data_IF_438880248127
#
_entry.id   IF_438880248127
#
_cell.length_a   1.000
_cell.length_b   1.000
_cell.length_c   1.000
_cell.angle_alpha   90.00
_cell.angle_beta   90.00
_cell.angle_gamma   90.00
#
_symmetry.space_group_name_H-M   'P 1'
#
loop_
_entity.id
_entity.type
_entity.pdbx_description
1 polymer ?
#
# COMPACT_ATOMS: atom_id res chain seq x y z
N UNK A 1 -22.55 -2.50 -16.17
CA UNK A 1 -21.21 -2.71 -15.85
C UNK A 1 -21.06 -2.18 -14.45
N UNK A 2 -21.00 -2.73 -13.40
CA UNK A 2 -20.56 -2.31 -12.27
C UNK A 2 -19.76 -1.28 -11.57
N UNK A 3 -19.99 0.30 -11.42
CA UNK A 3 -18.75 1.51 -10.88
C UNK A 3 -18.19 0.62 -9.67
N UNK A 4 -16.70 0.29 -9.65
CA UNK A 4 -16.01 -0.02 -8.87
C UNK A 4 -15.67 1.26 -8.26
N UNK A 5 -16.54 2.01 -7.30
CA UNK A 5 -16.17 3.09 -6.49
C UNK A 5 -14.59 2.72 -5.52
N UNK A 6 -13.53 2.82 -5.96
CA UNK A 6 -12.66 2.98 -5.64
C UNK A 6 -12.33 3.51 -4.12
N UNK A 7 -12.95 3.26 -2.91
CA UNK A 7 -13.20 4.34 -2.11
C UNK A 7 -11.81 4.27 -1.57
N UNK A 8 -11.12 5.87 -1.75
CA UNK A 8 -9.79 6.29 -1.74
C UNK A 8 -9.60 6.42 -0.16
N UNK A 9 -9.52 5.72 1.08
CA UNK A 9 -8.96 5.85 2.03
C UNK A 9 -7.66 7.30 2.29
N UNK A 10 -8.06 8.23 2.56
CA UNK A 10 -7.62 9.37 2.82
C UNK A 10 -6.73 10.09 4.38
N UNK A 11 -7.28 9.48 4.90
CA UNK A 11 -6.06 8.88 6.67
C UNK A 11 -4.54 8.84 6.21
N UNK A 12 -4.20 8.00 5.22
CA UNK A 12 -2.44 7.81 5.23
C UNK A 12 -2.14 9.50 4.33
N UNK A 13 -2.56 9.99 3.78
CA UNK A 13 -2.63 11.09 2.68
C UNK A 13 -1.85 12.45 3.48
N UNK A 14 -2.12 12.40 4.71
CA UNK A 14 -1.72 13.54 5.93
C UNK A 14 -0.14 12.60 6.11
N UNK A 15 0.10 11.74 6.04
CA UNK A 15 1.23 11.04 6.44
C UNK A 15 2.38 11.00 5.30
N UNK A 16 1.52 10.74 3.77
CA UNK A 16 2.33 10.97 2.85
C UNK A 16 2.60 12.42 2.66
N UNK A 17 2.03 13.45 2.89
CA UNK A 17 2.50 14.67 2.54
C UNK A 17 3.58 14.92 3.67
N UNK A 18 3.73 14.66 4.97
CA UNK A 18 4.50 15.04 5.84
C UNK A 18 5.91 14.30 5.39
N UNK A 19 6.09 12.82 4.83
CA UNK A 19 7.08 12.64 4.25
C UNK A 19 7.83 13.10 3.37
N UNK A 20 6.99 13.97 2.25
CA UNK A 20 7.50 14.26 1.48
C UNK A 20 8.16 15.71 1.83
N UNK A 21 8.03 16.55 2.90
CA UNK A 21 8.20 17.57 3.19
C UNK A 21 9.27 16.86 3.87
N UNK A 22 9.56 16.09 4.54
CA UNK A 22 10.79 15.91 5.58
C UNK A 22 11.61 15.54 4.34
N UNK A 23 11.41 15.03 3.74
CA UNK A 23 12.61 14.83 2.48
C UNK A 23 13.37 16.27 1.51
N UNK A 24 12.36 16.64 1.56
CA UNK A 24 12.64 18.16 0.64
C UNK A 24 12.91 18.89 1.69
N UNK A 25 12.90 19.08 3.21
CA UNK A 25 13.37 19.97 4.09
C UNK A 25 15.07 19.47 4.36
N UNK A 26 15.62 17.76 3.88
CA UNK A 26 16.65 17.71 3.77
C UNK A 26 17.62 17.51 2.32
N UNK A 27 16.73 18.51 1.27
CA UNK A 27 17.40 18.68 0.37
C UNK A 27 16.86 17.79 -1.10
N UNK A 28 16.44 16.79 -1.07
CA UNK A 28 15.65 15.96 -1.83
C UNK A 28 14.48 16.73 -2.80
N UNK A 29 14.63 16.74 -4.07
CA UNK A 29 13.78 17.36 -4.94
C UNK A 29 12.44 16.73 -4.86
N UNK A 30 11.41 17.71 -4.61
CA UNK A 30 10.34 17.63 -4.71
C UNK A 30 9.47 16.24 -5.29
N UNK A 31 10.09 15.96 -6.34
CA UNK A 31 9.51 14.89 -7.58
C UNK A 31 10.22 13.62 -6.85
N UNK A 32 11.54 13.67 -6.41
CA UNK A 32 12.04 12.67 -5.98
C UNK A 32 11.42 12.22 -4.89
N UNK A 33 11.23 12.79 -3.91
CA UNK A 33 10.70 12.44 -2.50
C UNK A 33 9.27 11.99 -3.02
N UNK A 34 8.35 12.56 -3.61
CA UNK A 34 7.44 11.79 -4.20
C UNK A 34 7.90 10.91 -4.25
N UNK A 35 8.35 10.38 -5.43
CA UNK A 35 8.84 9.32 -6.42
C UNK A 35 8.80 8.03 -4.98
N UNK A 36 9.67 8.41 -3.78
CA UNK A 36 10.41 7.74 -2.96
C UNK A 36 9.43 7.08 -2.35
N UNK A 37 8.73 8.06 -1.66
CA UNK A 37 6.97 8.26 -0.53
C UNK A 37 6.42 6.92 -1.57
N UNK A 38 6.16 7.26 -2.69
CA UNK A 38 5.14 6.03 -3.21
C UNK A 38 5.40 4.91 -3.48
N UNK A 39 6.70 4.64 -3.57
CA UNK A 39 7.32 3.50 -3.86
C UNK A 39 7.04 2.34 -2.18
N UNK A 40 7.87 3.23 -1.10
CA UNK A 40 7.50 3.03 -0.11
C UNK A 40 6.17 2.23 0.30
N UNK A 41 5.18 3.36 -0.10
CA UNK A 41 3.98 3.05 0.28
C UNK A 41 3.47 1.68 -0.47
N UNK A 42 3.72 1.70 -1.54
CA UNK A 42 3.25 0.46 -2.49
C UNK A 42 4.03 -1.06 -2.29
N UNK A 43 4.97 -0.86 -1.90
CA UNK A 43 5.83 -1.73 -1.28
C UNK A 43 5.37 -2.52 0.28
N UNK A 44 5.00 -1.20 1.09
CA UNK A 44 4.35 -1.52 2.45
C UNK A 44 2.93 -2.62 2.10
N UNK A 45 2.19 -1.79 1.24
CA UNK A 45 0.69 -2.29 0.79
C UNK A 45 1.02 -4.08 0.64
N UNK A 46 2.45 -3.94 -0.48
CA UNK A 46 2.32 -5.58 -1.10
C UNK A 46 3.13 -6.73 0.16
N UNK A 47 3.45 -5.95 1.11
CA UNK A 47 4.46 -6.72 2.04
C UNK A 47 3.07 -7.15 2.89
N UNK A 48 1.95 -6.06 3.04
CA UNK A 48 1.28 -6.80 3.90
C UNK A 48 0.19 -7.85 3.29
N UNK A 49 0.14 -7.81 1.36
CA UNK A 49 -1.00 -8.87 0.79
C UNK A 49 0.08 -10.25 0.66
N UNK A 50 1.36 -9.93 1.03
CA UNK A 50 1.74 -11.67 1.00
C UNK A 50 2.16 -12.22 2.19
N UNK A 51 1.73 -11.57 3.57
CA UNK A 51 1.52 -12.16 4.79
C UNK A 51 0.04 -13.13 4.99
N UNK A 52 -0.33 -13.56 3.66
CA UNK A 52 -1.51 -13.63 4.55
C UNK A 52 -2.05 -15.21 2.80
N UNK A 53 -0.91 -15.80 2.94
CA UNK A 53 -1.52 -17.08 1.60
C UNK A 53 -0.81 -18.21 2.32
N UNK A 54 -0.51 -18.35 3.68
CA UNK A 54 -0.03 -19.55 4.07
C UNK A 54 -1.24 -19.96 5.26
N UNK A 55 -1.75 -21.23 5.01
CA UNK A 55 -3.01 -21.67 5.57
C UNK A 55 -4.60 -21.55 4.80
N UNK A 56 -4.60 -21.93 3.66
CA UNK A 56 -6.20 -23.01 3.60
C UNK A 56 -5.91 -23.91 2.68
N UNK A 57 -5.35 -25.00 3.91
CA UNK A 57 -5.41 -26.54 3.74
C UNK A 57 -7.14 -26.99 4.11
N UNK A 58 -7.79 -26.24 2.87
CA UNK A 58 -9.21 -27.03 2.45
C UNK A 58 -9.25 -28.52 1.95
N UNK A 59 -8.45 -29.27 3.06
CA UNK A 59 -9.57 -30.61 2.71
C UNK A 59 -10.75 -30.65 2.44
N UNK A 60 -10.99 -30.59 1.37
CA UNK A 60 -12.94 -30.80 0.51
C UNK A 60 -12.93 -32.30 0.44
N UNK A 61 -12.57 -33.22 1.52
CA UNK A 61 -13.06 -34.36 1.78
C UNK A 61 -14.58 -34.14 1.70
N UNK A 62 -14.65 -34.23 0.36
CA UNK A 62 -16.06 -34.31 -0.08
C UNK A 62 -16.34 -36.10 -0.13
N UNK A 63 -16.67 -36.95 1.26
CA UNK A 63 -17.29 -37.94 0.94
C UNK A 63 -18.95 -37.66 0.63
N UNK A 64 -19.01 -38.90 -0.23
CA UNK A 64 -20.13 -39.55 -0.75
C UNK A 64 -20.83 -38.99 -2.08
#
# INVERSE_FOLDING_TARGET
MPQTQAIVDTSVLDEVVHWIKSLTAVGVSPDTAATITSQFFLAACEMIAEDGDEEDDLDEDFEE
#
